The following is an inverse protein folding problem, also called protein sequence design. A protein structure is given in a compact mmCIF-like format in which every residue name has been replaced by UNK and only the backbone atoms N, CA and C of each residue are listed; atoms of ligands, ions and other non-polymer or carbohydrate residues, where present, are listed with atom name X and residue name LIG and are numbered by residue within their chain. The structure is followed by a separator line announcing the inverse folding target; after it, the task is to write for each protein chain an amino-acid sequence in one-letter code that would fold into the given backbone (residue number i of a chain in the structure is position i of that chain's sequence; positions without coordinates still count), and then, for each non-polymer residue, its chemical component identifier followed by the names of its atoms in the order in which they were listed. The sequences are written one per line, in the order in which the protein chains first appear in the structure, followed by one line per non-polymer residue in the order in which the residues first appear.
data_IF_349118408516
#
_entry.id   IF_349118408516
#
_cell.length_a   1.000
_cell.length_b   1.000
_cell.length_c   1.000
_cell.angle_alpha   90.00
_cell.angle_beta   90.00
_cell.angle_gamma   90.00
#
_symmetry.space_group_name_H-M   'P 1'
#
loop_
_entity.id
_entity.type
_entity.pdbx_description
1 polymer ?
#
# COMPACT_ATOMS: atom_id res chain seq x y z
N UNK A 1 -6.10 -24.25 0.77
CA UNK A 1 -6.92 -23.26 0.27
C UNK A 1 -7.64 -23.86 -1.23
N UNK A 2 -8.85 -23.65 -0.63
CA UNK A 2 -9.62 -24.25 -2.19
C UNK A 2 -10.38 -23.25 -2.78
N UNK A 3 -10.51 -23.41 -4.20
CA UNK A 3 -10.66 -22.78 -5.38
C UNK A 3 -11.48 -21.91 -5.39
N UNK A 4 -12.77 -22.16 -4.80
CA UNK A 4 -13.70 -21.29 -4.26
C UNK A 4 -13.67 -20.48 -3.24
N UNK A 5 -12.75 -20.24 -2.30
CA UNK A 5 -11.88 -19.46 -1.61
C UNK A 5 -11.18 -18.65 -2.13
N UNK A 6 -10.54 -18.73 -3.04
CA UNK A 6 -9.11 -18.10 -4.11
C UNK A 6 -10.50 -17.43 -4.74
N UNK A 7 -12.10 -17.80 -5.65
CA UNK A 7 -12.87 -16.98 -6.06
C UNK A 7 -13.11 -15.76 -5.57
N UNK A 8 -13.62 -16.22 -4.20
CA UNK A 8 -14.37 -15.46 -3.22
C UNK A 8 -13.14 -14.13 -2.71
N UNK A 9 -11.91 -14.29 -2.20
CA UNK A 9 -10.63 -13.42 -2.44
C UNK A 9 -10.71 -12.63 -3.44
N UNK A 10 -10.57 -13.15 -4.61
CA UNK A 10 -10.77 -12.52 -5.75
C UNK A 10 -11.26 -11.58 -6.09
N UNK A 11 -12.90 -12.03 -6.01
CA UNK A 11 -14.09 -11.09 -6.03
C UNK A 11 -14.25 -9.51 -5.15
N UNK A 12 -14.10 -10.27 -3.61
CA UNK A 12 -13.87 -9.43 -2.34
C UNK A 12 -12.55 -7.54 -3.57
N UNK A 13 -11.56 -8.19 -3.73
CA UNK A 13 -10.46 -7.20 -3.97
C UNK A 13 -11.51 -6.11 -5.63
N UNK A 14 -12.20 -7.48 -6.59
CA UNK A 14 -12.91 -6.64 -7.02
C UNK A 14 -13.88 -5.70 -6.75
N UNK A 15 -14.69 -6.15 -6.23
CA UNK A 15 -15.36 -5.02 -5.48
C UNK A 15 -15.02 -3.93 -5.34
N UNK A 16 -14.00 -4.20 -3.99
CA UNK A 16 -13.15 -2.85 -3.06
C UNK A 16 -12.79 -2.20 -4.01
N UNK A 17 -11.93 -2.54 -5.30
CA UNK A 17 -11.35 -1.68 -6.10
C UNK A 17 -12.65 -0.70 -7.03
N UNK A 18 -13.51 -1.45 -7.19
CA UNK A 18 -14.78 -0.62 -7.54
C UNK A 18 -15.77 0.20 -6.28
N UNK A 19 -15.35 0.21 -5.18
CA UNK A 19 -16.37 0.94 -4.36
C UNK A 19 -15.26 2.16 -4.12
N UNK A 20 -13.84 1.79 -4.11
CA UNK A 20 -12.73 3.04 -3.95
C UNK A 20 -12.80 3.95 -4.95
N UNK A 21 -13.81 4.01 -5.89
CA UNK A 21 -13.92 4.78 -6.66
C UNK A 21 -15.53 5.64 -6.89
N UNK A 22 -16.25 5.14 -5.80
CA UNK A 22 -17.76 5.76 -5.83
C UNK A 22 -18.38 5.06 -6.94
N UNK A 23 -18.26 3.99 -7.94
CA UNK A 23 -19.01 3.33 -8.64
C UNK A 23 -19.75 2.10 -8.42
N UNK A 24 -20.80 2.68 -8.91
CA UNK A 24 -21.97 0.79 -8.41
C UNK A 24 -21.35 0.21 -9.74
N UNK A 25 -22.07 -0.73 -10.11
CA UNK A 25 -22.03 -1.77 -11.04
C UNK A 25 -22.80 -1.22 -12.13
N UNK A 26 -23.76 -0.23 -11.99
CA UNK A 26 -24.16 0.02 -13.21
C UNK A 26 -23.61 0.96 -13.80
N UNK A 27 -22.62 2.03 -12.86
CA UNK A 27 -21.82 3.00 -13.25
C UNK A 27 -20.27 2.02 -14.23
N UNK A 28 -19.69 0.45 -13.98
CA UNK A 28 -18.99 0.07 -14.48
C UNK A 28 -19.63 -0.47 -15.72
N UNK A 29 -21.23 -1.06 -16.09
CA UNK A 29 -21.33 -1.04 -17.61
C UNK A 29 -21.56 0.16 -18.01
N UNK A 30 -21.64 1.31 -17.63
CA UNK A 30 -21.97 2.31 -18.29
C UNK A 30 -20.68 2.85 -18.71
N UNK A 31 -19.49 3.05 -18.08
CA UNK A 31 -17.87 3.87 -17.93
C UNK A 31 -17.23 2.63 -19.26
N UNK A 32 -17.90 1.18 -19.01
CA UNK A 32 -17.30 -0.21 -20.05
C UNK A 32 -18.12 0.01 -21.82
N UNK A 33 -19.20 0.85 -21.65
CA UNK A 33 -19.67 0.83 -22.91
C UNK A 33 -20.56 -0.54 -23.12
N UNK A 34 -21.23 -0.78 -22.06
CA UNK A 34 -21.79 -2.14 -22.32
C UNK A 34 -20.89 -3.12 -22.09
N UNK A 35 -19.05 -3.20 -22.57
CA UNK A 35 -18.40 -4.41 -22.47
C UNK A 35 -18.30 -5.28 -21.16
N UNK A 36 -18.20 -4.50 -20.38
CA UNK A 36 -18.96 -5.29 -18.60
C UNK A 36 -20.44 -5.47 -18.18
N UNK A 37 -21.37 -6.05 -18.38
CA UNK A 37 -22.33 -6.21 -17.75
C UNK A 37 -22.80 -6.28 -16.35
N UNK A 38 -23.31 -5.44 -15.76
CA UNK A 38 -23.09 -4.93 -14.18
C UNK A 38 -23.83 -6.64 -13.17
N UNK A 39 -24.44 -7.01 -13.68
CA UNK A 39 -24.92 -8.63 -13.57
C UNK A 39 -23.58 -9.30 -13.62
N UNK A 40 -23.11 -9.99 -14.61
CA UNK A 40 -21.17 -10.30 -14.67
C UNK A 40 -20.74 -10.13 -13.73
N UNK A 41 -20.48 -8.60 -13.77
CA UNK A 41 -19.21 -8.13 -12.72
C UNK A 41 -19.65 -8.88 -11.06
N UNK A 42 -21.41 -8.30 -10.94
CA UNK A 42 -21.49 -9.02 -9.44
C UNK A 42 -21.25 -10.67 -9.31
N UNK A 43 -21.66 -11.20 -10.18
CA UNK A 43 -21.31 -12.54 -10.30
C UNK A 43 -19.46 -12.64 -10.21
N UNK A 44 -18.74 -12.10 -10.47
CA UNK A 44 -17.50 -12.01 -10.07
C UNK A 44 -16.86 -11.58 -8.78
N UNK A 45 -17.61 -10.39 -8.28
CA UNK A 45 -17.50 -10.36 -6.89
C UNK A 45 -17.80 -10.68 -5.92
N UNK A 46 -18.54 -11.62 -5.94
CA UNK A 46 -19.54 -12.37 -4.92
C UNK A 46 -18.33 -14.00 -5.16
N UNK A 47 -17.74 -13.81 -6.64
CA UNK A 47 -17.03 -15.46 -6.56
C UNK A 47 -18.09 -16.31 -7.01
N UNK A 48 -19.12 -16.10 -7.39
CA UNK A 48 -20.09 -17.08 -8.13
C UNK A 48 -19.65 -16.97 -9.60
N UNK A 49 -18.97 -17.18 -10.25
CA UNK A 49 -18.70 -16.96 -11.23
C UNK A 49 -16.64 -16.98 -11.88
N UNK A 50 -16.14 -17.62 -12.32
CA UNK A 50 -15.04 -17.77 -12.89
C UNK A 50 -14.62 -17.08 -13.51
N UNK A 51 -13.48 -15.65 -13.56
CA UNK A 51 -13.12 -14.58 -14.32
C UNK A 51 -11.79 -14.98 -15.09
N UNK A 52 -11.79 -15.33 -16.24
CA UNK A 52 -10.44 -15.26 -17.30
C UNK A 52 -9.10 -14.08 -17.14
N UNK A 53 -8.10 -14.79 -17.31
CA UNK A 53 -6.78 -13.40 -16.69
C UNK A 53 -7.07 -12.61 -17.63
N UNK A 54 -7.33 -12.47 -18.62
CA UNK A 54 -7.40 -11.48 -19.46
C UNK A 54 -8.42 -10.68 -19.69
N UNK A 55 -9.31 -10.69 -18.73
CA UNK A 55 -11.15 -10.23 -18.69
C UNK A 55 -10.67 -9.36 -17.14
N UNK A 56 -9.81 -10.06 -16.35
CA UNK A 56 -9.75 -9.72 -15.31
C UNK A 56 -8.48 -8.16 -15.38
N UNK A 57 -7.50 -8.59 -16.56
CA UNK A 57 -6.58 -7.08 -16.49
C UNK A 57 -7.53 -5.89 -16.75
N UNK A 58 -8.74 -6.15 -18.14
CA UNK A 58 -9.13 -5.41 -18.50
C UNK A 58 -10.00 -4.49 -18.05
N UNK A 59 -10.48 -5.27 -16.33
CA UNK A 59 -10.95 -4.69 -15.70
C UNK A 59 -9.97 -4.12 -14.60
N UNK A 60 -9.09 -4.68 -14.50
CA UNK A 60 -7.99 -3.50 -13.71
C UNK A 60 -7.68 -2.40 -14.08
N UNK A 61 -7.58 -2.64 -15.90
CA UNK A 61 -7.64 -0.89 -16.80
C UNK A 61 -8.34 -0.28 -16.34
N UNK A 62 -10.13 -0.38 -16.67
CA UNK A 62 -10.92 0.01 -16.20
C UNK A 62 -11.03 0.80 -14.73
N UNK A 63 -10.91 -0.11 -13.94
CA UNK A 63 -9.97 0.18 -12.85
C UNK A 63 -9.37 1.55 -12.77
N UNK A 64 -7.83 1.08 -13.44
CA UNK A 64 -7.02 2.45 -13.05
C UNK A 64 -6.05 1.70 -12.18
N UNK A 65 -6.08 0.61 -11.63
CA UNK A 65 -5.03 -0.14 -10.69
C UNK A 65 -4.14 -1.79 -11.44
N UNK A 66 -2.69 -1.75 -11.34
CA UNK A 66 -2.41 -2.65 -11.57
C UNK A 66 -2.77 -4.43 -11.85
N UNK A 67 -3.14 -5.16 -12.62
CA UNK A 67 -4.11 -6.21 -12.20
C UNK A 67 -3.01 -7.12 -11.56
N UNK A 68 -1.92 -6.99 -10.68
CA UNK A 68 -0.96 -7.95 -9.52
C UNK A 68 -2.10 -7.84 -8.34
N UNK A 69 -2.50 -5.69 -8.25
CA UNK A 69 -3.27 -5.67 -7.17
C UNK A 69 -4.16 -6.54 -6.80
N UNK A 70 -4.70 -7.34 -7.65
CA UNK A 70 -6.42 -7.98 -8.04
C UNK A 70 -5.63 -9.05 -7.50
N UNK A 71 -4.70 -9.46 -7.62
CA UNK A 71 -4.48 -11.31 -7.28
C UNK A 71 -3.23 -11.05 -6.04
N UNK A 72 -2.44 -10.13 -5.23
CA UNK A 72 -1.66 -9.90 -4.56
C UNK A 72 -2.67 -10.40 -3.11
N UNK A 73 -1.70 -11.52 -2.78
CA UNK A 73 -2.58 -12.08 -1.50
C UNK A 73 -2.28 -11.81 -0.32
N UNK A 74 -1.58 -10.51 0.27
CA UNK A 74 -1.75 -9.88 1.33
C UNK A 74 -2.76 -8.90 1.41
N UNK A 75 -3.72 -9.22 2.29
CA UNK A 75 -4.21 -8.16 2.88
C UNK A 75 -3.86 -6.88 3.16
N UNK A 76 -3.90 -5.77 2.11
CA UNK A 76 -3.68 -4.40 1.85
C UNK A 76 -4.44 -3.88 3.12
N UNK A 77 -3.86 -3.74 4.27
CA UNK A 77 -5.00 -2.88 5.08
C UNK A 77 -5.95 -1.88 4.73
N UNK A 78 -6.74 -1.71 4.37
CA UNK A 78 -7.51 -0.29 3.62
C UNK A 78 -7.47 0.18 4.95
N UNK A 79 -6.66 0.87 5.49
CA UNK A 79 -6.20 2.01 6.36
C UNK A 79 -4.91 2.36 5.81
N UNK A 80 -4.66 3.97 6.01
CA UNK A 80 -3.44 4.61 6.66
C UNK A 80 -2.96 3.22 7.28
N UNK A 81 -1.56 2.49 6.92
CA UNK A 81 -1.00 2.10 7.51
C UNK A 81 0.55 3.17 8.21
N UNK A 82 0.87 2.95 9.35
CA UNK A 82 1.51 4.23 9.43
C UNK A 82 2.57 4.54 8.67
N UNK A 83 2.65 5.35 8.35
CA UNK A 83 3.74 5.38 7.56
C UNK A 83 5.16 6.28 8.50
N UNK A 84 6.02 5.43 8.66
CA UNK A 84 7.20 5.69 9.03
C UNK A 84 7.83 6.61 8.28
N UNK A 85 7.96 7.95 8.89
CA UNK A 85 8.96 8.96 8.11
C UNK A 85 10.02 8.48 8.80
N UNK A 86 11.47 8.62 8.15
CA UNK A 86 12.53 8.40 8.76
C UNK A 86 13.00 10.09 8.39
N UNK A 87 13.82 10.12 9.30
CA UNK A 87 14.81 11.53 9.51
C UNK A 87 16.07 11.09 8.62
N UNK A 88 16.59 11.35 7.47
CA UNK A 88 17.73 10.81 7.18
C UNK A 88 19.03 11.11 7.93
N UNK A 89 18.98 12.85 8.14
CA UNK A 89 20.17 12.91 9.18
C UNK A 89 20.50 12.53 10.24
N UNK A 90 19.43 12.60 10.53
CA UNK A 90 19.51 11.69 11.99
C UNK A 90 20.16 10.38 11.85
N UNK A 91 19.80 9.58 10.84
CA UNK A 91 20.27 7.91 10.43
C UNK A 91 21.63 8.52 10.07
N UNK A 92 22.04 9.38 9.20
CA UNK A 92 23.39 9.47 9.06
C UNK A 92 24.40 9.60 10.44
N UNK A 93 23.62 10.22 11.56
CA UNK A 93 24.73 9.99 12.67
C UNK A 93 24.18 9.39 13.62
N UNK A 94 23.56 7.77 13.38
CA UNK A 94 23.35 6.92 14.33
C UNK A 94 24.22 6.33 14.60
N UNK A 95 24.78 5.35 15.48
CA UNK A 95 25.75 4.57 16.02
C UNK A 95 25.76 3.36 15.27
N UNK A 96 27.01 3.42 14.56
CA UNK A 96 27.34 2.35 13.38
C UNK A 96 26.88 1.08 14.03
N UNK A 97 27.18 0.51 15.26
CA UNK A 97 27.46 -0.62 16.44
C UNK A 97 25.89 -0.67 16.49
N UNK A 98 24.55 0.27 16.53
CA UNK A 98 23.30 -0.40 16.22
C UNK A 98 22.81 -1.05 15.16
N UNK A 99 22.87 -2.59 15.24
CA UNK A 99 22.43 -3.10 13.81
C UNK A 99 20.72 -2.57 13.56
N UNK A 100 19.85 -2.13 14.14
CA UNK A 100 18.60 -1.79 13.94
C UNK A 100 19.23 -0.54 12.57
N UNK A 101 19.88 0.67 13.11
CA UNK A 101 19.88 1.56 12.75
C UNK A 101 21.22 1.34 11.15
N UNK A 102 21.84 0.38 11.22
CA UNK A 102 22.50 -0.08 10.16
C UNK A 102 21.68 -0.59 9.00
N UNK A 103 20.82 -2.10 9.54
CA UNK A 103 19.93 -2.13 8.52
C UNK A 103 18.79 -1.24 7.54
N UNK A 104 18.39 -0.41 8.77
CA UNK A 104 17.63 0.66 7.99
C UNK A 104 18.85 1.30 6.80
N UNK A 105 20.14 2.35 7.41
CA UNK A 105 20.90 2.51 6.48
C UNK A 105 21.04 2.20 5.48
N UNK A 106 21.17 0.64 5.21
CA UNK A 106 21.84 -0.44 3.91
C UNK A 106 20.12 -0.18 2.82
N UNK A 107 19.31 -0.34 3.93
CA UNK A 107 17.88 -0.33 3.21
C UNK A 107 17.59 0.95 2.43
N UNK A 108 18.13 2.23 2.94
CA UNK A 108 17.90 3.42 2.62
C UNK A 108 19.09 3.78 1.39
N UNK A 109 19.85 3.27 1.78
CA UNK A 109 20.89 3.17 0.70
C UNK A 109 20.81 2.50 -0.64
N UNK A 110 20.24 1.03 -0.59
CA UNK A 110 19.82 0.59 -1.85
C UNK A 110 18.45 1.12 -2.96
N UNK A 111 17.51 1.47 -1.83
CA UNK A 111 16.74 2.18 -2.43
C UNK A 111 16.40 3.79 -3.12
N UNK A 112 17.52 4.48 -2.60
CA UNK A 112 17.90 6.40 -2.92
C UNK A 112 18.58 5.93 -4.24
N UNK A 113 19.52 4.71 -4.58
CA UNK A 113 20.26 4.76 -5.96
C UNK A 113 19.24 4.45 -7.32
N UNK A 114 17.83 3.74 -6.71
CA UNK A 114 16.71 3.59 -7.83
C UNK A 114 16.38 4.67 -7.95
N UNK A 115 16.06 6.15 -7.03
CA UNK A 115 15.59 6.79 -7.24
C UNK A 115 16.36 8.05 -8.08
N UNK A 116 16.08 8.75 -8.78
CA UNK A 116 16.76 9.71 -9.95
C UNK A 116 15.82 11.01 -9.59
N UNK A 117 15.62 11.19 -7.83
CA UNK A 117 14.81 12.73 -7.75
C UNK A 117 15.48 12.85 -6.84
N UNK A 118 14.85 14.54 -6.35
CA UNK A 118 15.62 15.67 -5.55
C UNK A 118 15.86 15.00 -4.27
N UNK A 119 16.89 15.27 -3.34
CA UNK A 119 17.43 14.99 -2.24
C UNK A 119 16.58 15.52 -1.75
N UNK A 120 15.97 14.53 -0.80
CA UNK A 120 14.90 14.93 0.39
C UNK A 120 15.60 14.41 1.53
N UNK A 121 15.77 15.30 2.70
CA UNK A 121 16.09 14.82 3.73
C UNK A 121 14.87 13.38 4.69
N UNK A 122 13.92 13.48 4.05
CA UNK A 122 13.82 12.41 5.11
C UNK A 122 13.02 11.30 3.82
N UNK A 123 13.09 10.01 4.30
CA UNK A 123 11.94 8.90 3.62
C UNK A 123 11.27 8.19 4.07
N UNK A 124 9.62 8.10 3.50
CA UNK A 124 8.76 7.23 3.96
C UNK A 124 8.75 6.10 3.81
N UNK A 125 8.92 5.01 4.49
CA UNK A 125 8.82 3.71 4.96
C UNK A 125 7.40 2.87 4.76
N UNK A 126 6.86 1.77 3.97
CA UNK A 126 6.07 1.11 3.70
C UNK A 126 6.04 0.14 4.63
N UNK A 127 4.79 -0.32 5.21
CA UNK A 127 4.55 -1.21 6.29
C UNK A 127 5.30 -2.46 5.92
N UNK A 128 5.68 -3.13 4.26
CA UNK A 128 6.64 -4.12 3.75
C UNK A 128 7.66 -3.58 4.42
N UNK A 129 8.67 -2.53 3.97
CA UNK A 129 9.85 -2.68 4.48
C UNK A 129 9.95 -2.75 5.86
N UNK A 130 9.36 -1.95 7.13
CA UNK A 130 9.31 -2.79 8.50
C UNK A 130 9.16 -4.03 8.43
N UNK A 131 8.42 -5.08 7.79
CA UNK A 131 8.41 -6.62 7.59
C UNK A 131 9.83 -6.99 7.40
N UNK A 132 10.34 -6.48 6.64
CA UNK A 132 11.55 -7.41 5.82
C UNK A 132 12.52 -6.68 6.47
N UNK A 133 13.05 -5.96 7.01
CA UNK A 133 13.75 -5.37 8.17
C UNK A 133 13.48 -5.71 9.03
N UNK A 134 12.42 -6.40 9.95
CA UNK A 134 12.06 -6.85 11.05
C UNK A 134 12.90 -8.66 11.06
N UNK A 135 12.31 -9.22 9.84
CA UNK A 135 12.80 -10.47 9.20
C UNK A 135 14.06 -10.86 9.34
N UNK A 136 15.31 -9.58 8.67
CA UNK A 136 16.44 -9.88 8.62
C UNK A 136 17.39 -9.24 10.13
N UNK A 137 16.62 -8.69 11.07
CA UNK A 137 16.38 -8.50 12.34
C UNK A 137 16.21 -10.04 13.41
N UNK A 138 16.13 -10.42 12.70
CA UNK A 138 15.24 -11.31 14.03
C UNK A 138 14.26 -10.41 15.08
N UNK A 139 13.68 -9.44 14.72
CA UNK A 139 12.74 -8.35 15.90
C UNK A 139 11.57 -8.34 15.94
N UNK A 140 10.47 -8.38 16.48
CA UNK A 140 9.60 -7.77 16.68
C UNK A 140 9.44 -6.31 15.97
N UNK A 141 8.38 -6.29 15.01
CA UNK A 141 8.27 -5.18 14.43
C UNK A 141 7.67 -3.58 15.41
N UNK A 142 7.64 -3.93 16.55
CA UNK A 142 7.07 -2.78 17.26
C UNK A 142 8.13 -2.76 18.08
N UNK A 143 8.87 -3.37 18.67
CA UNK A 143 10.31 -3.04 19.33
C UNK A 143 11.34 -2.36 18.17
N UNK A 144 11.31 -3.11 16.77
CA UNK A 144 12.31 -2.36 15.87
C UNK A 144 11.68 -1.21 15.67
N UNK A 145 10.29 -0.42 16.16
CA UNK A 145 9.80 0.96 15.89
C UNK A 145 10.13 1.47 17.19
N UNK A 146 10.01 1.20 18.26
CA UNK A 146 10.51 1.63 19.47
C UNK A 146 11.98 2.05 19.56
N UNK A 147 12.72 0.92 19.23
CA UNK A 147 14.14 0.93 18.74
C UNK A 147 14.89 2.36 17.83
N UNK A 148 13.96 2.33 16.98
CA UNK A 148 13.97 3.53 15.75
C UNK A 148 13.89 5.07 16.61
N UNK A 149 12.59 5.22 17.24
CA UNK A 149 12.27 6.01 18.03
C UNK A 149 13.53 6.35 19.27
N UNK A 150 13.58 5.29 20.13
CA UNK A 150 14.79 5.51 20.74
C UNK A 150 15.82 6.17 20.81
N UNK A 151 16.16 5.85 19.19
CA UNK A 151 17.20 6.30 18.48
C UNK A 151 17.21 7.74 17.60
N UNK A 152 16.30 8.77 17.79
CA UNK A 152 15.67 9.79 17.17
C UNK A 152 15.23 9.93 15.63
N UNK A 153 15.24 8.41 14.49
CA UNK A 153 15.50 8.08 13.43
C UNK A 153 14.33 8.67 13.20
N UNK A 154 13.15 8.47 14.01
CA UNK A 154 11.48 8.62 13.30
C UNK A 154 10.95 9.81 13.80
N UNK A 155 10.26 10.52 12.33
CA UNK A 155 9.92 11.73 12.88
C UNK A 155 8.29 11.43 13.21
N UNK A 156 7.83 12.28 13.96
CA UNK A 156 6.19 12.35 14.66
C UNK A 156 5.98 13.09 13.29
N UNK A 157 4.59 12.44 12.94
CA UNK A 157 3.96 12.95 11.94
C UNK A 157 3.02 13.69 12.78
N UNK A 158 3.17 15.09 13.68
CA UNK A 158 1.96 15.72 14.04
C UNK A 158 1.05 16.10 12.67
N UNK A 159 0.00 14.92 12.13
CA UNK A 159 -0.83 15.66 10.92
C UNK A 159 -1.42 16.59 11.74
N UNK A 160 -0.89 17.70 10.94
CA UNK A 160 -1.28 19.13 11.08
C UNK A 160 -3.04 19.41 10.77
N UNK A 161 -3.54 20.18 11.28
CA UNK A 161 -5.02 20.02 11.33
C UNK A 161 -5.12 21.01 9.92
N UNK A 162 -5.62 20.24 8.99
CA UNK A 162 -5.99 21.14 7.79
C UNK A 162 -7.52 21.38 8.46
N UNK A 163 -7.66 22.33 8.98
CA UNK A 163 -9.17 23.08 8.95
C UNK A 163 -8.80 24.71 9.48
N UNK A 164 -8.62 25.56 8.65
CA UNK A 164 -9.23 27.00 8.62
C UNK A 164 -8.22 27.95 7.59
N UNK A 165 -8.44 27.58 5.79
CA UNK A 165 -8.58 28.78 5.14
C UNK A 165 -9.92 28.79 5.19
N UNK A 166 -10.56 29.46 5.90
CA UNK A 166 -12.01 30.38 5.49
C UNK A 166 -11.44 31.32 4.68
N UNK A 167 -12.56 31.06 3.06
CA UNK A 167 -13.16 32.38 2.58
C UNK A 167 -13.09 33.16 3.58
N UNK A 168 -12.35 34.47 2.84
CA UNK A 168 -12.30 36.08 3.22
C UNK A 168 -13.10 36.54 1.82
N UNK A 169 -14.12 36.38 2.09
CA UNK A 169 -14.85 37.70 1.04
C UNK A 169 -14.32 38.94 1.50
#
# INVERSE_FOLDING_TARGET
MSDASLLRILGERLRRARESRGWSLGDVESRSHGRFKAGIVGCYERGDRTVSVPRLVEIAELYDIPASTLLDGTPRAAGPAPLLVVDLAALGSAPVSDRAAMVLGNYVAAIRNDRRGRATDRIVLRTEDLRAMSAVLGADRMGLVRRWRDLGLLIEDTVAPEQQRGVRR
#
